data_IF_608203781677
#
_entry.id   IF_608203781677
#
_cell.length_a   1.000
_cell.length_b   1.000
_cell.length_c   1.000
_cell.angle_alpha   90.00
_cell.angle_beta   90.00
_cell.angle_gamma   90.00
#
_symmetry.space_group_name_H-M   'P 1'
#
loop_
_entity.id
_entity.type
_entity.pdbx_description
1 polymer ?
#
# COMPACT_ATOMS: atom_id res chain seq x y z
N UNK A 1 -32.46 0.03 -18.28
CA UNK A 1 -33.04 0.36 -20.00
C UNK A 1 -32.39 -1.00 -20.55
N UNK A 2 -31.83 -2.49 -19.88
CA UNK A 2 -31.82 -3.29 -20.34
C UNK A 2 -30.54 -3.64 -20.93
N UNK A 3 -30.11 -2.41 -21.31
CA UNK A 3 -28.61 -3.31 -21.98
C UNK A 3 -27.79 -3.80 -21.09
N UNK A 4 -26.63 -4.61 -21.92
CA UNK A 4 -25.38 -5.09 -20.91
C UNK A 4 -24.50 -4.04 -20.74
N UNK A 5 -24.55 -3.67 -18.86
CA UNK A 5 -23.67 -2.40 -18.49
C UNK A 5 -21.66 -2.95 -18.79
N UNK A 6 -21.26 -2.00 -19.48
CA UNK A 6 -19.86 -1.52 -19.42
C UNK A 6 -18.98 -2.27 -18.32
N UNK A 7 -17.90 -2.85 -18.68
CA UNK A 7 -16.70 -3.04 -17.85
C UNK A 7 -15.50 -2.37 -17.56
N UNK A 8 -15.45 -1.64 -16.59
CA UNK A 8 -14.51 -0.27 -16.30
C UNK A 8 -13.20 -0.73 -15.72
N UNK A 9 -12.15 0.04 -15.60
CA UNK A 9 -11.06 -0.16 -14.87
C UNK A 9 -10.88 0.81 -14.23
N UNK A 10 -10.45 1.29 -12.94
CA UNK A 10 -10.03 2.43 -11.93
C UNK A 10 -8.77 2.05 -11.59
N UNK A 11 -8.01 3.13 -12.31
CA UNK A 11 -6.22 3.22 -11.55
C UNK A 11 -6.12 4.32 -10.70
N UNK A 12 -4.76 4.65 -10.62
CA UNK A 12 -4.42 5.15 -9.37
C UNK A 12 -3.69 4.61 -8.76
N UNK A 13 -3.18 5.83 -7.80
CA UNK A 13 -1.58 5.52 -6.48
C UNK A 13 -3.03 4.76 -4.69
N UNK A 14 -2.25 4.29 -4.20
CA UNK A 14 -2.38 3.98 -3.56
C UNK A 14 -3.58 5.04 -2.66
N UNK A 15 -4.49 4.89 -1.77
CA UNK A 15 -4.82 5.58 -0.69
C UNK A 15 -6.08 6.79 -1.73
N UNK A 16 -5.85 6.43 -2.78
CA UNK A 16 -6.53 8.30 -3.85
C UNK A 16 -8.29 7.67 -3.79
N UNK A 17 -8.70 6.84 -3.14
CA UNK A 17 -9.93 6.45 -2.40
C UNK A 17 -10.48 5.64 -3.90
N UNK A 18 -10.23 4.59 -4.77
CA UNK A 18 -10.33 3.82 -5.34
C UNK A 18 -11.82 3.03 -4.76
N UNK A 19 -11.32 2.48 -3.68
CA UNK A 19 -11.89 0.82 -3.21
C UNK A 19 -13.43 1.80 -2.74
N UNK A 20 -13.03 2.83 -1.79
CA UNK A 20 -13.73 3.43 -1.09
C UNK A 20 -15.17 4.42 -2.57
N UNK A 21 -14.72 4.48 -3.13
CA UNK A 21 -15.81 5.52 -4.04
C UNK A 21 -16.24 3.48 -4.83
N UNK A 22 -15.48 3.10 -5.54
CA UNK A 22 -16.13 2.05 -6.21
C UNK A 22 -17.54 1.44 -5.11
N UNK A 23 -17.34 1.05 -3.74
CA UNK A 23 -18.34 0.60 -2.93
C UNK A 23 -19.53 1.25 -2.38
N UNK A 24 -19.42 2.56 -2.72
CA UNK A 24 -19.92 3.84 -2.32
C UNK A 24 -20.99 4.00 -3.42
N UNK A 25 -20.77 3.65 -4.57
CA UNK A 25 -21.44 3.70 -5.54
C UNK A 25 -22.19 2.46 -6.14
N UNK A 26 -21.50 1.30 -6.01
CA UNK A 26 -22.28 0.36 -5.72
C UNK A 26 -23.75 -0.01 -4.70
N UNK A 27 -23.13 0.22 -3.40
CA UNK A 27 -24.36 0.44 -2.45
C UNK A 27 -25.58 1.38 -3.09
N UNK A 28 -24.97 2.77 -3.44
CA UNK A 28 -25.91 3.59 -4.26
C UNK A 28 -26.41 2.95 -5.37
N UNK A 29 -26.40 2.49 -6.27
CA UNK A 29 -27.12 1.31 -7.57
C UNK A 29 -27.78 0.17 -6.83
N UNK A 30 -27.56 -0.20 -5.94
CA UNK A 30 -28.14 -1.51 -5.20
C UNK A 30 -29.53 -0.75 -4.42
N UNK A 31 -29.68 0.40 -3.40
CA UNK A 31 -30.81 0.73 -3.24
C UNK A 31 -31.55 1.78 -4.11
N UNK A 32 -30.50 2.65 -5.54
CA UNK A 32 -31.59 2.74 -6.20
C UNK A 32 -32.42 1.68 -7.09
N UNK A 33 -31.67 0.79 -7.18
CA UNK A 33 -32.13 -0.30 -8.26
C UNK A 33 -33.51 -0.98 -7.35
N UNK A 34 -33.35 -0.84 -6.48
CA UNK A 34 -34.56 -1.76 -4.76
C UNK A 34 -35.96 -0.52 -5.70
N UNK A 35 -35.78 0.59 -5.27
CA UNK A 35 -36.34 1.70 -4.92
C UNK A 35 -37.13 1.66 -7.04
N UNK A 36 -36.81 1.28 -8.15
CA UNK A 36 -37.42 1.13 -9.31
C UNK A 36 -37.58 -0.12 -9.43
N UNK A 37 -37.79 -0.94 -8.72
CA UNK A 37 -37.92 -2.20 -8.70
C UNK A 37 -37.40 -3.46 -9.47
N UNK A 38 -36.17 -3.10 -9.54
CA UNK A 38 -34.52 -3.93 -10.39
C UNK A 38 -33.94 -4.12 -9.25
N UNK A 39 -33.40 -5.69 -9.79
CA UNK A 39 -32.58 -6.01 -8.78
C UNK A 39 -30.62 -6.14 -9.45
N UNK A 40 -30.29 -5.28 -8.36
CA UNK A 40 -28.90 -4.87 -8.87
C UNK A 40 -27.81 -5.72 -7.57
N UNK A 41 -27.35 -6.28 -7.55
CA UNK A 41 -26.25 -7.02 -6.71
C UNK A 41 -24.71 -6.98 -7.06
N UNK A 42 -23.98 -6.08 -6.20
CA UNK A 42 -22.65 -6.23 -6.05
C UNK A 42 -22.13 -6.78 -5.23
N UNK A 43 -20.58 -7.54 -6.03
CA UNK A 43 -20.14 -8.72 -5.38
C UNK A 43 -18.39 -7.61 -5.34
N UNK A 44 -17.65 -7.90 -4.12
CA UNK A 44 -16.68 -7.41 -4.01
C UNK A 44 -15.79 -8.17 -3.94
N UNK A 45 -14.52 -8.34 -4.38
CA UNK A 45 -13.61 -9.55 -4.16
C UNK A 45 -12.65 -8.69 -4.21
N UNK A 46 -11.31 -8.79 -2.89
CA UNK A 46 -10.04 -8.41 -2.63
C UNK A 46 -9.15 -9.47 -3.27
N UNK A 47 -8.87 -9.09 -4.40
CA UNK A 47 -7.61 -10.16 -5.16
C UNK A 47 -6.16 -10.90 -4.85
N UNK A 48 -6.07 -9.68 -3.83
CA UNK A 48 -4.45 -10.06 -2.69
C UNK A 48 -4.52 -11.47 -1.84
N UNK A 49 -5.87 -11.51 -1.21
CA UNK A 49 -6.54 -12.39 -0.50
C UNK A 49 -7.10 -13.89 -1.19
N UNK A 50 -7.99 -13.21 -2.12
CA UNK A 50 -8.24 -14.43 -3.16
C UNK A 50 -7.81 -14.26 -4.57
N UNK A 51 -6.39 -14.91 -4.40
CA UNK A 51 -6.00 -15.10 -5.60
C UNK A 51 -5.23 -15.92 -6.65
N UNK A 52 -7.05 -17.27 -6.57
CA UNK A 52 -6.62 -17.82 -7.75
C UNK A 52 -8.14 -17.81 -8.36
N UNK A 53 -8.01 -18.08 -9.80
CA UNK A 53 -9.51 -17.85 -10.67
C UNK A 53 -10.40 -19.15 -9.53
N UNK A 54 -10.52 -20.25 -9.37
CA UNK A 54 -10.98 -21.40 -8.53
C UNK A 54 -11.43 -20.22 -7.55
N UNK A 55 -11.14 -20.08 -6.34
CA UNK A 55 -11.50 -19.28 -5.18
C UNK A 55 -12.01 -17.87 -5.57
N UNK A 56 -12.16 -17.34 -6.39
CA UNK A 56 -12.08 -15.94 -6.96
C UNK A 56 -14.40 -16.66 -7.47
N UNK A 57 -13.89 -17.44 -8.46
CA UNK A 57 -15.38 -17.71 -9.11
C UNK A 57 -16.10 -18.60 -7.62
N UNK A 58 -15.85 -19.54 -6.98
CA UNK A 58 -16.30 -19.86 -5.50
C UNK A 58 -16.76 -18.90 -4.97
N UNK A 59 -16.14 -17.92 -4.20
CA UNK A 59 -16.45 -16.95 -3.95
C UNK A 59 -17.58 -15.80 -4.08
N UNK A 60 -17.69 -15.57 -5.31
CA UNK A 60 -18.56 -14.95 -5.96
C UNK A 60 -19.76 -15.85 -5.83
N UNK A 61 -19.69 -17.45 -6.31
CA UNK A 61 -20.75 -17.98 -6.34
C UNK A 61 -21.44 -18.31 -4.91
N UNK A 62 -20.70 -18.19 -3.62
CA UNK A 62 -21.31 -18.17 -2.51
C UNK A 62 -21.96 -17.02 -1.92
N UNK A 63 -21.15 -15.95 -2.26
CA UNK A 63 -21.84 -14.70 -2.32
C UNK A 63 -23.41 -14.21 -2.40
N UNK A 64 -23.69 -15.40 -3.44
CA UNK A 64 -25.15 -14.94 -4.16
C UNK A 64 -25.87 -15.70 -2.87
N UNK A 65 -25.87 -16.68 -2.09
CA UNK A 65 -26.62 -17.50 -1.12
C UNK A 65 -27.41 -16.61 -0.32
N UNK A 66 -28.38 -17.04 -0.77
CA UNK A 66 -29.87 -16.13 0.39
C UNK A 66 -30.04 -17.07 1.72
N UNK A 67 -29.97 -18.37 1.37
CA UNK A 67 -30.15 -19.09 2.55
C UNK A 67 -29.10 -20.12 2.86
N UNK A 68 -29.29 -20.87 3.97
CA UNK A 68 -27.88 -21.76 4.64
C UNK A 68 -28.19 -22.82 3.55
N UNK A 69 -30.00 -23.38 3.15
CA UNK A 69 -29.81 -24.54 2.67
C UNK A 69 -29.59 -24.98 1.41
N UNK A 70 -28.50 -23.71 1.16
CA UNK A 70 -28.07 -24.23 -0.37
C UNK A 70 -26.34 -24.46 -0.10
N UNK A 71 -25.83 -25.54 -1.02
CA UNK A 71 -24.53 -26.01 -0.76
C UNK A 71 -23.62 -25.04 -1.09
N UNK A 72 -22.62 -24.98 -0.48
CA UNK A 72 -21.71 -24.22 -0.83
C UNK A 72 -20.90 -24.55 -1.63
N UNK A 73 -20.17 -23.85 -2.79
CA UNK A 73 -19.43 -24.54 -3.69
C UNK A 73 -18.25 -24.56 -3.01
N UNK A 74 -17.12 -25.42 -2.78
CA UNK A 74 -16.51 -25.79 -2.12
C UNK A 74 -14.84 -25.05 -2.68
N UNK A 75 -14.19 -24.25 -1.71
CA UNK A 75 -13.20 -23.71 -2.29
C UNK A 75 -12.04 -24.76 -3.20
N UNK A 76 -12.14 -25.86 -3.49
CA UNK A 76 -11.04 -27.02 -3.97
C UNK A 76 -11.99 -28.49 -4.39
N UNK A 77 -11.40 -29.13 -5.33
CA UNK A 77 -11.79 -30.41 -5.66
C UNK A 77 -13.14 -30.42 -6.58
N UNK A 78 -13.39 -29.09 -7.29
CA UNK A 78 -14.31 -29.34 -8.27
C UNK A 78 -13.92 -28.79 -9.48
N UNK A 79 -13.83 -29.42 -11.25
CA UNK A 79 -13.19 -28.89 -11.99
C UNK A 79 -13.93 -27.30 -12.30
N UNK A 80 -12.92 -25.90 -12.42
CA UNK A 80 -13.17 -25.10 -12.87
C UNK A 80 -14.12 -24.68 -13.45
N UNK A 81 -14.43 -25.48 -14.72
CA UNK A 81 -16.05 -25.57 -15.74
C UNK A 81 -17.28 -25.73 -15.10
N UNK A 82 -16.92 -26.54 -13.78
CA UNK A 82 -17.99 -27.00 -12.73
C UNK A 82 -18.53 -25.54 -12.09
N UNK A 83 -17.67 -25.22 -11.35
CA UNK A 83 -18.12 -24.17 -10.58
C UNK A 83 -18.08 -22.70 -11.59
N UNK A 84 -17.73 -22.71 -12.71
CA UNK A 84 -17.96 -21.29 -13.81
C UNK A 84 -19.52 -21.86 -13.85
N UNK A 85 -19.64 -22.92 -14.27
CA UNK A 85 -21.63 -23.35 -14.06
C UNK A 85 -22.39 -23.61 -13.11
N UNK A 86 -21.65 -23.42 -12.45
CA UNK A 86 -22.89 -23.25 -10.83
C UNK A 86 -22.63 -21.56 -10.89
N UNK A 87 -21.61 -21.38 -10.98
CA UNK A 87 -21.95 -19.72 -10.94
C UNK A 87 -22.92 -18.70 -11.73
N UNK A 88 -23.01 -19.29 -13.15
CA UNK A 88 -23.93 -18.72 -13.97
C UNK A 88 -25.37 -19.24 -13.99
N UNK A 89 -25.24 -20.13 -13.05
CA UNK A 89 -26.59 -21.21 -12.91
C UNK A 89 -27.26 -20.41 -11.89
N UNK A 90 -26.76 -19.85 -10.47
CA UNK A 90 -26.96 -18.91 -9.60
C UNK A 90 -27.60 -17.85 -9.87
N UNK A 91 -26.47 -17.17 -10.59
CA UNK A 91 -26.33 -15.60 -11.15
C UNK A 91 -27.98 -15.72 -11.91
N UNK A 92 -28.05 -16.37 -12.71
CA UNK A 92 -29.90 -16.46 -13.58
C UNK A 92 -30.78 -16.56 -12.61
N UNK A 93 -30.72 -17.77 -11.43
CA UNK A 93 -32.12 -17.92 -10.39
C UNK A 93 -32.04 -16.28 -9.80
N UNK A 94 -30.76 -16.06 -9.59
CA UNK A 94 -31.08 -14.66 -8.56
C UNK A 94 -31.86 -13.76 -9.62
N UNK A 95 -31.19 -13.71 -10.94
CA UNK A 95 -31.75 -12.37 -11.75
C UNK A 95 -31.38 -11.20 -11.55
N UNK A 96 -31.03 -10.15 -12.39
CA UNK A 96 -30.88 -9.06 -12.38
C UNK A 96 -29.51 -8.25 -12.43
N UNK A 97 -28.84 -7.58 -12.26
CA UNK A 97 -28.15 -6.97 -12.66
C UNK A 97 -26.71 -7.09 -11.84
N UNK A 98 -25.34 -7.87 -11.93
CA UNK A 98 -24.68 -8.00 -10.80
C UNK A 98 -23.19 -7.27 -11.64
N UNK A 99 -22.43 -6.43 -10.81
CA UNK A 99 -21.54 -6.02 -10.45
C UNK A 99 -20.26 -6.24 -10.03
N UNK A 100 -19.55 -6.66 -10.36
CA UNK A 100 -18.61 -7.87 -9.82
C UNK A 100 -17.21 -6.74 -9.31
N UNK A 101 -17.18 -6.33 -8.70
CA UNK A 101 -15.91 -5.62 -8.17
C UNK A 101 -14.28 -6.29 -7.88
N UNK A 102 -13.29 -6.32 -8.42
CA UNK A 102 -12.29 -6.86 -8.22
C UNK A 102 -11.02 -6.13 -8.04
N UNK A 103 -10.82 -5.78 -6.61
CA UNK A 103 -9.60 -5.00 -6.08
C UNK A 103 -8.36 -5.22 -6.12
N UNK A 104 -7.20 -4.89 -6.44
CA UNK A 104 -6.43 -5.30 -6.59
C UNK A 104 -5.84 -6.33 -7.49
N UNK A 105 -6.62 -5.81 -8.75
CA UNK A 105 -6.25 -7.07 -9.77
C UNK A 105 -5.62 -7.34 -10.53
N UNK A 106 -3.98 -6.31 -10.39
CA UNK A 106 -2.96 -6.62 -10.68
C UNK A 106 -2.14 -7.94 -9.90
N UNK A 107 -2.47 -8.12 -8.84
CA UNK A 107 -2.06 -9.08 -8.39
C UNK A 107 -2.84 -10.65 -8.33
N UNK A 108 -3.64 -10.72 -8.67
CA UNK A 108 -4.37 -11.88 -9.21
C UNK A 108 -3.65 -11.86 -10.35
N UNK A 109 -3.58 -11.08 -11.99
CA UNK A 109 -3.23 -11.10 -13.00
C UNK A 109 -1.50 -11.49 -13.01
N UNK A 110 -0.59 -11.33 -12.41
CA UNK A 110 0.73 -11.32 -11.98
C UNK A 110 1.09 -12.78 -11.62
N UNK A 111 -0.37 -13.55 -10.56
CA UNK A 111 -0.10 -14.36 -9.71
C UNK A 111 -0.77 -15.62 -10.77
N UNK A 112 -1.50 -15.67 -11.25
CA UNK A 112 -2.90 -16.40 -11.63
C UNK A 112 -2.66 -16.43 -13.47
N UNK A 113 -2.60 -15.20 -13.85
CA UNK A 113 -2.76 -14.97 -15.61
C UNK A 113 -4.52 -14.77 -15.77
N UNK A 114 -4.50 -14.26 -16.30
CA UNK A 114 -5.77 -13.43 -17.06
C UNK A 114 -7.23 -14.79 -17.72
N UNK A 115 -7.16 -15.68 -17.19
CA UNK A 115 -8.15 -16.40 -17.85
C UNK A 115 -9.93 -16.36 -16.57
N UNK A 116 -9.28 -16.05 -15.31
CA UNK A 116 -10.34 -15.38 -14.53
C UNK A 116 -11.82 -14.40 -15.17
N UNK A 117 -10.39 -13.29 -16.11
CA UNK A 117 -10.93 -12.13 -16.72
C UNK A 117 -11.60 -12.20 -17.80
N UNK A 118 -10.58 -13.25 -18.83
CA UNK A 118 -11.10 -13.61 -19.39
C UNK A 118 -12.94 -14.16 -19.66
N UNK A 119 -12.81 -15.27 -18.37
CA UNK A 119 -14.00 -15.94 -17.97
C UNK A 119 -14.98 -14.87 -17.78
N UNK A 120 -15.11 -13.81 -16.65
CA UNK A 120 -15.86 -12.87 -16.07
C UNK A 120 -16.34 -12.03 -17.14
N UNK A 121 -15.57 -11.49 -18.35
CA UNK A 121 -15.86 -10.77 -19.33
C UNK A 121 -16.53 -11.45 -19.88
N UNK A 122 -16.80 -12.75 -20.17
CA UNK A 122 -17.50 -13.89 -20.94
C UNK A 122 -18.94 -13.90 -20.51
N UNK A 123 -19.18 -13.50 -19.17
CA UNK A 123 -20.17 -14.07 -17.92
C UNK A 123 -21.58 -13.89 -18.61
N UNK A 124 -21.65 -12.35 -20.02
CA UNK A 124 -23.21 -11.98 -20.55
C UNK A 124 -23.45 -13.15 -21.70
N UNK A 125 -22.31 -14.08 -22.18
CA UNK A 125 -22.29 -14.66 -23.39
C UNK A 125 -23.23 -16.31 -22.65
N UNK A 126 -23.10 -16.34 -21.52
CA UNK A 126 -23.99 -17.78 -20.85
C UNK A 126 -25.06 -17.25 -19.65
N UNK A 127 -25.17 -16.00 -19.38
CA UNK A 127 -26.26 -15.57 -18.56
C UNK A 127 -27.47 -15.29 -19.98
N UNK A 128 -28.75 -15.79 -19.39
CA UNK A 128 -29.55 -15.55 -19.77
C UNK A 128 -30.61 -14.86 -19.08
N UNK A 129 -30.77 -14.59 -18.14
CA UNK A 129 -31.94 -14.05 -16.76
C UNK A 129 -31.21 -12.62 -16.83
N UNK A 130 -29.73 -12.48 -16.48
CA UNK A 130 -29.14 -11.78 -15.37
C UNK A 130 -27.87 -11.16 -16.95
N UNK A 131 -27.05 -10.10 -16.21
CA UNK A 131 -26.31 -8.89 -16.78
C UNK A 131 -25.30 -8.60 -15.69
N UNK A 132 -24.05 -8.93 -16.29
CA UNK A 132 -22.86 -8.91 -15.31
C UNK A 132 -21.83 -7.32 -15.87
N UNK A 133 -21.16 -6.91 -15.39
CA UNK A 133 -20.19 -6.23 -15.60
C UNK A 133 -19.13 -6.00 -14.60
N UNK A 134 -18.11 -6.24 -15.08
CA UNK A 134 -16.69 -6.14 -14.39
C UNK A 134 -15.74 -4.86 -13.84
N UNK A 135 -15.90 -4.70 -12.50
CA UNK A 135 -14.98 -3.18 -12.07
C UNK A 135 -13.57 -3.79 -11.80
N UNK A 136 -12.24 -3.58 -12.13
CA UNK A 136 -11.19 -3.85 -11.75
C UNK A 136 -10.38 -2.47 -11.16
N UNK A 137 -10.06 -2.68 -10.27
CA UNK A 137 -9.50 -1.54 -9.60
C UNK A 137 -7.55 -2.03 -9.28
N UNK A 138 -6.89 -1.29 -10.01
CA UNK A 138 -5.12 -1.32 -10.04
C UNK A 138 -4.65 -0.04 -9.30
N UNK A 139 -3.28 -0.66 -8.41
CA UNK A 139 -2.66 0.28 -8.68
C UNK A 139 -1.34 0.56 -9.70
N UNK A 140 -1.66 -0.29 -10.47
CA UNK A 140 -0.36 -0.24 -11.90
C UNK A 140 -1.20 -0.41 -12.93
N UNK A 141 -0.71 1.04 -13.63
CA UNK A 141 -1.06 1.43 -15.02
C UNK A 141 -0.64 0.86 -16.11
N UNK A 142 0.46 -0.36 -15.84
CA UNK A 142 0.85 -0.80 -17.07
C UNK A 142 0.35 -2.58 -16.44
N UNK A 143 -0.29 -3.15 -15.45
CA UNK A 143 -1.06 -4.40 -15.42
C UNK A 143 -1.47 -5.27 -17.27
N UNK A 144 -2.54 -3.90 -17.96
CA UNK A 144 -2.88 -4.36 -18.78
C UNK A 144 -2.04 -5.00 -19.71
N UNK A 145 -0.79 -4.14 -20.40
CA UNK A 145 0.10 -4.94 -20.77
C UNK A 145 0.54 -6.10 -20.70
N UNK A 146 0.18 -7.02 -19.27
CA UNK A 146 0.27 -8.75 -19.55
C UNK A 146 -0.84 -9.15 -19.69
N UNK A 147 -1.95 -8.57 -20.48
CA UNK A 147 -3.21 -9.26 -20.51
C UNK A 147 -3.44 -9.70 -22.02
N UNK A 148 -4.08 -10.86 -22.57
CA UNK A 148 -4.73 -10.99 -23.56
C UNK A 148 -5.47 -9.89 -24.03
N UNK A 149 -4.62 -9.53 -25.78
CA UNK A 149 -5.78 -8.64 -26.60
C UNK A 149 -7.05 -7.90 -26.17
N UNK A 150 -7.25 -9.55 -26.14
CA UNK A 150 -8.92 -9.71 -26.08
C UNK A 150 -9.66 -9.05 -24.48
N UNK A 151 -8.98 -9.91 -23.56
CA UNK A 151 -9.48 -9.74 -22.24
C UNK A 151 -9.10 -8.03 -21.58
N UNK A 152 -7.95 -7.43 -22.29
CA UNK A 152 -8.13 -6.04 -22.61
C UNK A 152 -8.49 -5.43 -23.08
N UNK A 153 -9.37 -5.91 -24.53
CA UNK A 153 -10.04 -5.18 -25.20
C UNK A 153 -11.79 -4.91 -24.59
N UNK A 154 -12.20 -5.74 -23.47
CA UNK A 154 -13.21 -6.01 -22.99
C UNK A 154 -13.42 -5.48 -21.74
N UNK A 155 -12.36 -5.31 -21.14
CA UNK A 155 -12.17 -4.81 -19.71
C UNK A 155 -11.82 -3.58 -19.69
N UNK A 156 -11.04 -3.03 -20.65
CA UNK A 156 -10.73 -1.16 -20.67
C UNK A 156 -11.86 -0.52 -21.58
N UNK A 157 -13.15 -1.30 -21.58
CA UNK A 157 -14.14 -0.57 -21.93
C UNK A 157 -14.21 1.16 -21.60
N UNK A 158 -13.87 1.48 -20.28
CA UNK A 158 -14.55 2.64 -19.78
C UNK A 158 -12.93 2.88 -18.72
N UNK A 159 -12.08 3.93 -18.81
CA UNK A 159 -10.79 4.00 -17.43
C UNK A 159 -11.23 5.18 -17.51
N UNK A 160 -10.98 4.90 -15.30
CA UNK A 160 -10.85 5.90 -14.66
C UNK A 160 -9.42 6.20 -13.96
N UNK A 161 -9.12 7.15 -13.97
CA UNK A 161 -8.37 8.09 -13.52
C UNK A 161 -8.09 8.73 -11.97
N UNK A 162 -7.95 7.95 -10.93
CA UNK A 162 -8.10 8.66 -10.04
C UNK A 162 -6.71 9.16 -9.60
N UNK A 163 -6.71 10.83 -9.26
CA UNK A 163 -5.31 11.15 -9.12
C UNK A 163 -4.96 11.02 -7.63
N UNK A 164 -4.02 11.36 -7.24
CA UNK A 164 -3.43 11.38 -5.67
C UNK A 164 -4.63 13.15 -5.55
N UNK A 165 -4.92 12.94 -3.93
CA UNK A 165 -5.84 14.15 -3.40
C UNK A 165 -4.70 15.32 -3.24
N UNK A 166 -5.03 16.53 -3.54
CA UNK A 166 -4.31 17.58 -3.14
C UNK A 166 -4.66 18.13 -1.59
N UNK A 167 -4.14 19.22 -1.20
CA UNK A 167 -4.20 19.13 0.13
C UNK A 167 -5.79 20.17 0.82
N UNK A 168 -6.22 20.75 -0.08
CA UNK A 168 -7.61 20.96 -0.36
C UNK A 168 -8.46 19.98 -0.19
N UNK A 169 -8.35 18.64 -0.63
CA UNK A 169 -9.26 17.85 -0.96
C UNK A 169 -8.74 16.78 0.47
N UNK A 170 -7.81 16.69 0.89
CA UNK A 170 -7.21 16.09 1.98
C UNK A 170 -8.26 16.92 3.23
N UNK A 171 -7.85 18.24 3.54
CA UNK A 171 -8.65 18.84 4.34
C UNK A 171 -10.17 18.92 4.56
N UNK A 172 -10.72 18.33 3.20
CA UNK A 172 -12.23 17.97 3.13
C UNK A 172 -12.51 16.79 4.21
N UNK A 173 -11.82 16.08 3.34
CA UNK A 173 -11.87 14.22 4.14
C UNK A 173 -11.64 14.54 5.72
N UNK A 174 -10.46 15.23 6.03
CA UNK A 174 -10.63 15.26 7.49
C UNK A 174 -11.03 15.51 8.43
N UNK A 175 -11.74 16.61 7.57
CA UNK A 175 -12.86 17.60 8.39
C UNK A 175 -13.99 16.66 8.67
N UNK A 176 -14.64 15.73 7.49
CA UNK A 176 -16.07 15.04 7.85
C UNK A 176 -14.94 14.19 8.60
N UNK A 177 -14.24 13.07 8.45
CA UNK A 177 -13.99 12.37 9.35
C UNK A 177 -13.61 12.78 11.01
N UNK A 178 -13.10 13.83 11.03
CA UNK A 178 -12.90 14.52 12.65
C UNK A 178 -14.12 14.85 13.29
N UNK A 179 -15.23 15.30 12.00
CA UNK A 179 -16.67 15.36 13.16
C UNK A 179 -17.72 14.49 13.05
N UNK A 180 -17.15 12.92 12.62
CA UNK A 180 -18.02 12.24 13.23
C UNK A 180 -17.04 11.19 14.16
N UNK A 181 -15.70 11.38 14.58
CA UNK A 181 -15.29 10.41 15.39
C UNK A 181 -14.32 11.59 16.76
N UNK A 182 -14.65 12.58 16.52
CA UNK A 182 -13.48 13.56 17.25
C UNK A 182 -14.62 14.75 18.00
N UNK A 183 -14.52 14.66 19.31
CA UNK A 183 -15.30 15.79 20.25
C UNK A 183 -14.93 17.28 19.06
N UNK A 184 -16.08 17.68 19.48
CA UNK A 184 -16.15 18.77 18.79
C UNK A 184 -15.25 20.69 20.22
N UNK A 185 -14.54 20.90 18.73
CA UNK A 185 -13.78 22.59 19.85
C UNK A 185 -12.13 20.90 20.35
N UNK A 186 -11.86 19.84 20.09
CA UNK A 186 -11.07 19.42 20.51
C UNK A 186 -9.78 19.51 19.41
N UNK A 187 -9.81 19.65 18.16
CA UNK A 187 -8.84 19.80 17.10
C UNK A 187 -8.54 22.03 17.16
N UNK A 188 -7.60 22.36 17.44
CA UNK A 188 -7.24 23.03 17.26
C UNK A 188 -7.21 23.86 15.96
N UNK A 189 -6.72 24.95 15.79
CA UNK A 189 -6.94 25.55 14.38
C UNK A 189 -5.29 25.24 13.82
N UNK A 190 -5.12 24.91 12.72
CA UNK A 190 -4.16 24.51 11.64
C UNK A 190 -3.60 23.10 11.91
N UNK A 191 -4.11 22.12 12.62
CA UNK A 191 -4.00 20.63 12.42
C UNK A 191 -4.39 20.11 11.61
N UNK A 192 -5.55 20.15 11.45
CA UNK A 192 -6.42 20.02 9.98
C UNK A 192 -5.47 19.95 8.49
N UNK A 193 -5.15 21.34 8.96
CA UNK A 193 -4.60 22.10 7.57
C UNK A 193 -3.16 21.60 7.63
N UNK A 194 -2.49 21.18 8.59
CA UNK A 194 -1.15 20.73 8.44
C UNK A 194 -0.70 19.33 8.12
N UNK A 195 -1.84 18.62 8.78
CA UNK A 195 -1.96 17.06 8.48
C UNK A 195 -1.82 16.91 6.88
N UNK A 196 -3.09 17.65 6.28
CA UNK A 196 -3.66 17.74 5.04
C UNK A 196 -2.34 18.06 4.07
N UNK A 197 -1.63 19.17 4.73
CA UNK A 197 -0.48 19.58 3.44
C UNK A 197 0.96 18.41 3.54
N UNK A 198 1.20 17.91 4.65
CA UNK A 198 2.39 17.18 4.93
C UNK A 198 1.75 15.68 4.06
N UNK A 199 0.46 15.18 4.45
CA UNK A 199 0.29 14.13 3.10
C UNK A 199 0.36 14.57 2.06
N UNK A 200 -0.22 15.17 1.35
CA UNK A 200 -0.06 15.72 0.27
C UNK A 200 1.50 16.06 -0.75
N UNK A 201 2.33 16.49 0.44
CA UNK A 201 3.54 16.79 0.43
C UNK A 201 4.56 14.97 -0.57
N UNK A 202 3.82 13.95 0.40
CA UNK A 202 4.78 12.89 0.42
C UNK A 202 3.98 12.00 -0.89
N UNK A 203 2.64 12.18 -0.77
CA UNK A 203 2.20 11.15 -1.80
C UNK A 203 0.51 11.68 -2.15
N UNK A 204 0.16 12.53 -1.71
CA UNK A 204 -1.72 12.70 -1.45
C UNK A 204 -2.22 11.52 -1.37
N UNK A 205 -1.94 10.72 -0.11
CA UNK A 205 -3.02 9.63 0.16
C UNK A 205 -3.53 9.89 1.31
N UNK A 206 -4.80 9.61 1.37
CA UNK A 206 -5.97 10.29 1.75
C UNK A 206 -5.61 9.25 3.71
N UNK A 207 -4.77 7.70 3.21
CA UNK A 207 -4.72 6.85 4.40
C UNK A 207 -3.40 7.53 5.31
N UNK A 208 -2.35 7.62 4.73
CA UNK A 208 -1.58 8.64 5.34
C UNK A 208 -2.01 10.04 5.97
N UNK A 209 -3.01 10.50 5.82
CA UNK A 209 -3.43 12.15 6.39
C UNK A 209 -4.13 11.50 7.59
N UNK A 210 -4.95 10.75 7.34
CA UNK A 210 -6.15 9.89 8.28
C UNK A 210 -5.42 9.64 9.69
N UNK A 211 -3.88 8.89 9.62
CA UNK A 211 -3.82 7.70 10.71
C UNK A 211 -2.39 9.41 10.89
N UNK A 212 -1.67 10.40 10.18
CA UNK A 212 -1.35 11.38 10.96
C UNK A 212 -2.60 12.01 12.17
N UNK A 213 -3.05 12.20 11.54
CA UNK A 213 -4.53 12.94 12.92
C UNK A 213 -5.13 11.71 13.44
N UNK A 214 -4.77 10.58 13.60
CA UNK A 214 -5.09 9.13 14.49
C UNK A 214 -4.33 9.35 15.40
N UNK A 215 -2.83 9.03 15.12
CA UNK A 215 -2.12 9.07 16.02
C UNK A 215 -1.50 10.75 16.62
N UNK A 216 -1.88 11.93 16.27
CA UNK A 216 -1.78 12.98 16.79
C UNK A 216 -2.94 13.31 17.65
N UNK A 217 -4.04 12.67 17.97
CA UNK A 217 -5.08 12.64 18.34
C UNK A 217 -4.55 11.43 19.98
N UNK A 218 -4.11 10.28 19.51
CA UNK A 218 -3.23 9.62 20.51
C UNK A 218 -2.41 10.52 21.51
N UNK A 219 -1.34 11.53 20.77
CA UNK A 219 -0.34 11.89 21.58
C UNK A 219 -0.82 12.95 22.48
N UNK A 220 -2.05 13.60 21.90
CA UNK A 220 -2.75 14.47 23.24
C UNK A 220 -3.18 13.74 24.56
N UNK A 221 -3.97 12.54 24.19
CA UNK A 221 -4.73 11.84 25.20
C UNK A 221 -3.35 11.20 26.14
N UNK A 222 -2.07 10.70 25.69
CA UNK A 222 -1.00 10.28 26.55
C UNK A 222 -0.38 11.94 27.03
N UNK A 223 -0.58 13.10 27.24
CA UNK A 223 -0.01 13.99 27.71
C UNK A 223 -1.65 14.19 28.00
N UNK A 224 -2.34 13.78 28.11
CA UNK A 224 -3.86 14.40 29.32
C UNK A 224 -4.54 15.57 28.76
N UNK A 225 -4.27 16.13 27.26
CA UNK A 225 -4.89 17.20 27.29
C UNK A 225 -5.78 16.85 26.35
N UNK A 226 -7.38 17.46 26.45
CA UNK A 226 -8.45 17.61 25.87
C UNK A 226 -8.69 18.21 24.62
N UNK A 227 -7.09 18.57 23.89
CA UNK A 227 -7.07 19.40 22.60
C UNK A 227 -5.93 18.60 21.80
N UNK A 228 -5.92 18.94 20.84
CA UNK A 228 -5.21 18.58 19.78
C UNK A 228 -4.66 19.54 19.24
N UNK A 229 -3.10 20.00 19.34
CA UNK A 229 -2.20 21.06 19.04
C UNK A 229 -1.31 20.90 17.53
N UNK A 230 -0.71 21.73 16.89
CA UNK A 230 0.60 21.72 15.79
C UNK A 230 1.48 21.22 16.71
N UNK A 231 2.00 20.84 17.71
CA UNK A 231 3.08 20.05 18.48
C UNK A 231 2.95 18.51 18.42
N UNK A 232 1.50 18.21 18.62
CA UNK A 232 1.12 16.59 18.08
C UNK A 232 1.46 16.10 16.89
N UNK A 233 1.32 16.96 15.84
CA UNK A 233 1.13 16.78 14.45
C UNK A 233 2.55 16.52 14.28
N UNK A 234 3.48 17.39 14.49
CA UNK A 234 5.44 17.32 14.35
C UNK A 234 5.55 16.00 15.24
N UNK A 235 5.06 15.61 16.34
CA UNK A 235 5.43 14.16 16.89
C UNK A 235 4.85 13.18 16.47
N UNK A 236 3.62 13.34 16.10
CA UNK A 236 2.52 11.98 15.37
C UNK A 236 3.60 11.43 14.14
N UNK A 237 4.40 12.59 13.27
CA UNK A 237 4.97 12.56 11.99
C UNK A 237 6.39 11.84 12.17
N UNK A 238 6.80 12.20 13.32
CA UNK A 238 8.58 11.52 13.92
C UNK A 238 7.93 9.99 14.27
N UNK A 239 7.02 10.08 14.78
CA UNK A 239 6.77 8.55 15.24
C UNK A 239 6.29 7.54 14.40
N UNK A 240 5.65 8.22 13.25
CA UNK A 240 5.20 6.97 12.29
C UNK A 240 6.44 7.11 11.16
N UNK A 241 7.25 8.16 11.02
CA UNK A 241 8.41 8.03 10.34
C UNK A 241 9.36 6.92 10.96
N UNK A 242 9.68 7.20 12.55
CA UNK A 242 10.23 5.94 13.06
C UNK A 242 9.45 4.48 13.01
N UNK A 243 8.26 4.64 13.36
CA UNK A 243 7.63 3.14 13.73
C UNK A 243 8.07 2.14 12.34
N UNK A 244 7.80 2.92 10.59
CA UNK A 244 8.76 2.45 9.61
C UNK A 244 9.95 2.22 9.07
N UNK A 245 10.50 2.56 9.97
CA UNK A 245 12.25 2.33 9.86
C UNK A 245 12.61 1.33 10.56
N UNK A 246 12.26 1.44 11.73
CA UNK A 246 12.35 0.75 12.98
C UNK A 246 12.24 -0.88 12.49
N UNK A 247 11.55 -2.12 12.01
CA UNK A 247 11.66 -2.99 11.77
C UNK A 247 12.93 -3.04 10.34
N UNK A 248 12.63 -1.96 9.36
CA UNK A 248 13.84 -2.06 8.13
C UNK A 248 15.37 -2.37 9.32
N UNK A 249 15.38 -1.30 9.58
CA UNK A 249 16.89 -1.61 10.63
C UNK A 249 16.93 -3.48 11.30
N UNK A 250 15.58 -3.19 11.97
CA UNK A 250 16.08 -4.43 12.74
C UNK A 250 15.87 -6.07 11.76
N UNK A 251 15.58 -5.86 10.75
CA UNK A 251 15.78 -6.87 9.74
C UNK A 251 17.13 -7.08 8.31
N UNK A 252 17.71 -6.18 9.26
CA UNK A 252 18.77 -5.61 7.67
C UNK A 252 20.13 -6.91 8.62
N UNK A 253 20.79 -7.58 7.62
CA UNK A 253 21.90 -8.27 7.88
C UNK A 253 23.19 -7.72 8.45
N UNK A 254 23.42 -8.64 9.40
CA UNK A 254 24.88 -8.02 10.13
C UNK A 254 25.61 -6.94 9.52
N UNK A 255 26.33 -7.47 8.37
CA UNK A 255 27.43 -6.91 7.69
C UNK A 255 26.47 -5.64 7.32
N UNK A 256 25.06 -5.55 6.70
CA UNK A 256 24.53 -4.09 6.79
C UNK A 256 24.48 -2.76 7.72
N UNK A 257 23.93 -4.14 8.71
CA UNK A 257 24.30 -3.30 10.38
C UNK A 257 25.62 -2.29 10.45
N UNK A 258 26.52 -2.85 10.55
CA UNK A 258 28.19 -2.59 10.57
C UNK A 258 28.22 -1.55 9.83
N UNK A 259 27.70 -1.26 8.21
CA UNK A 259 27.97 -0.19 7.35
C UNK A 259 27.49 0.80 7.89
N UNK A 260 25.60 0.53 7.99
CA UNK A 260 24.90 1.83 8.60
C UNK A 260 25.63 2.45 9.90
N UNK A 261 25.81 1.41 11.06
CA UNK A 261 26.29 2.34 12.04
C UNK A 261 27.76 2.78 11.64
N UNK A 262 29.02 2.53 11.08
CA UNK A 262 30.33 3.29 10.47
C UNK A 262 29.72 4.41 9.83
N UNK A 263 28.30 4.70 9.40
CA UNK A 263 27.78 6.19 8.67
C UNK A 263 27.53 6.91 10.04
N UNK A 264 26.61 6.33 10.73
CA UNK A 264 26.17 6.73 12.36
C UNK A 264 27.52 7.89 13.08
N UNK A 265 28.54 6.55 12.86
CA UNK A 265 29.67 7.27 13.78
C UNK A 265 30.13 8.47 13.43
N UNK A 266 30.56 8.59 11.57
CA UNK A 266 30.70 9.34 11.38
C UNK A 266 30.28 11.15 10.92
N UNK A 267 28.63 10.56 11.23
CA UNK A 267 27.59 11.71 11.39
C UNK A 267 28.18 12.07 13.04
N UNK A 268 28.10 11.44 13.74
CA UNK A 268 28.46 11.62 15.17
C UNK A 268 29.51 12.87 15.25
N UNK A 269 30.20 12.39 14.96
CA UNK A 269 31.82 13.21 14.69
C UNK A 269 32.00 14.35 13.99
N UNK A 270 30.38 14.50 13.92
CA UNK A 270 30.15 15.86 12.74
C UNK A 270 30.47 16.28 11.68
N UNK A 271 30.91 14.78 10.74
CA UNK A 271 31.23 14.97 9.09
C UNK A 271 29.88 14.90 8.62
N UNK A 272 29.63 15.77 7.45
CA UNK A 272 28.53 15.53 6.59
C UNK A 272 29.44 15.56 5.11
N UNK A 273 28.02 15.04 4.37
CA UNK A 273 28.58 14.41 3.39
C UNK A 273 29.98 13.16 3.30
N UNK A 274 29.46 12.21 3.83
CA UNK A 274 30.80 11.18 4.33
C UNK A 274 30.99 10.47 2.91
N UNK A 275 31.99 10.55 2.71
CA UNK A 275 32.50 9.41 1.47
C UNK A 275 32.81 7.89 1.49
N UNK A 276 32.73 7.24 0.95
CA UNK A 276 32.65 5.95 0.64
C UNK A 276 34.52 5.29 1.71
N UNK A 277 35.59 6.30 1.17
CA UNK A 277 36.56 5.68 2.13
C UNK A 277 36.36 5.87 3.54
N UNK A 278 35.77 6.77 3.74
CA UNK A 278 35.98 7.43 5.12
C UNK A 278 35.07 6.47 5.58
N UNK A 279 33.96 5.75 5.44
CA UNK A 279 32.90 4.89 5.68
C UNK A 279 33.64 3.24 6.01
N UNK A 280 34.22 3.04 4.60
CA UNK A 280 35.42 2.34 5.00
C UNK A 280 36.00 1.81 6.10
N UNK A 281 36.81 3.07 6.39
CA UNK A 281 37.78 3.05 7.50
C UNK A 281 37.25 2.80 9.09
N UNK A 282 36.07 3.28 9.46
CA UNK A 282 35.48 3.32 10.55
C UNK A 282 34.68 2.28 10.63
N UNK A 283 34.29 1.50 9.43
CA UNK A 283 33.68 -0.14 9.40
C UNK A 283 34.68 -1.21 9.66
N UNK A 284 36.01 -0.70 9.13
CA UNK A 284 36.41 -2.05 9.41
C UNK A 284 37.09 -1.70 10.95
N UNK A 285 36.83 -0.54 11.74
CA UNK A 285 36.99 -0.60 13.13
C UNK A 285 36.09 -1.28 13.40
N UNK A 286 35.13 -0.81 13.38
CA UNK A 286 34.06 -1.77 13.71
C UNK A 286 33.50 -2.94 13.57
N UNK A 287 34.14 -3.74 12.58
CA UNK A 287 34.34 -5.15 12.20
C UNK A 287 35.23 -5.51 13.06
N UNK A 288 36.30 -4.48 13.79
CA UNK A 288 37.21 -5.73 14.49
C UNK A 288 36.79 -5.46 16.46
N UNK A 289 36.44 -4.39 15.94
CA UNK A 289 35.58 -4.15 17.90
C UNK A 289 34.34 -5.41 17.61
N UNK A 290 33.95 -5.71 16.98
CA UNK A 290 32.63 -6.36 17.36
C UNK A 290 33.27 -8.32 16.69
N UNK A 291 34.30 -8.45 16.70
CA UNK A 291 34.89 -9.48 16.18
C UNK A 291 34.97 -10.06 14.79
N UNK A 292 34.42 -9.45 14.01
CA UNK A 292 34.00 -9.79 12.42
C UNK A 292 35.02 -9.40 11.70
N UNK A 293 34.93 -10.28 10.59
CA UNK A 293 35.86 -9.83 9.13
C UNK A 293 35.46 -9.14 8.45
N UNK A 294 36.20 -7.66 8.01
CA UNK A 294 35.90 -6.35 7.66
C UNK A 294 35.72 -7.19 6.13
N UNK A 295 34.76 -6.74 5.05
CA UNK A 295 34.45 -7.43 3.62
C UNK A 295 35.32 -6.09 2.97
N UNK A 296 35.37 -6.32 1.87
CA UNK A 296 35.93 -5.67 0.65
C UNK A 296 35.94 -4.45 0.29
N UNK A 297 36.25 -3.55 -0.30
CA UNK A 297 35.89 -2.10 -0.83
C UNK A 297 34.53 -1.97 -1.86
N UNK A 298 34.94 -3.23 -2.55
CA UNK A 298 33.90 -3.56 -3.58
C UNK A 298 32.37 -3.98 -2.68
N UNK A 299 32.26 -4.81 -1.65
CA UNK A 299 31.32 -5.38 -1.19
C UNK A 299 30.61 -4.01 -0.42
N UNK A 300 31.22 -3.35 0.39
CA UNK A 300 31.19 -2.26 0.93
C UNK A 300 30.45 -1.20 -0.04
N UNK A 301 30.63 -0.90 -0.74
CA UNK A 301 30.18 -0.11 -1.92
C UNK A 301 28.63 -0.70 -2.16
N UNK A 302 28.61 -2.19 -2.23
CA UNK A 302 27.22 -2.58 -2.62
C UNK A 302 26.15 -2.84 -1.36
N UNK A 303 26.76 -2.77 -0.16
CA UNK A 303 26.08 -2.66 0.81
C UNK A 303 25.35 -1.29 1.33
N UNK A 304 26.29 -0.30 0.74
CA UNK A 304 25.84 1.19 0.60
C UNK A 304 24.77 1.64 -0.73
N UNK A 305 24.99 1.14 -1.79
CA UNK A 305 23.82 1.12 -2.42
C UNK A 305 22.49 0.10 -2.42
N UNK A 306 22.40 -0.92 -1.39
CA UNK A 306 21.59 -1.29 -0.96
C UNK A 306 21.02 -0.74 0.23
N UNK A 307 21.53 0.15 1.05
CA UNK A 307 21.25 0.70 2.07
C UNK A 307 20.48 2.13 1.34
N UNK A 308 21.28 2.58 0.48
CA UNK A 308 20.33 3.72 -0.05
C UNK A 308 19.38 3.23 -0.66
N UNK A 309 18.57 2.21 -1.67
CA UNK A 309 17.37 1.86 -1.73
C UNK A 309 16.40 1.41 -0.90
N UNK A 310 16.87 0.99 0.70
CA UNK A 310 15.80 0.79 1.83
C UNK A 310 15.67 2.03 1.87
N UNK A 311 15.82 3.58 1.71
CA UNK A 311 16.13 4.75 2.21
C UNK A 311 16.81 5.05 3.33
N UNK A 312 17.42 4.32 3.78
CA UNK A 312 18.49 5.03 4.91
C UNK A 312 19.40 5.50 5.27
N UNK A 313 19.93 5.52 4.01
CA UNK A 313 20.64 6.71 3.63
C UNK A 313 20.30 7.42 2.30
N UNK A 314 21.32 8.91 1.83
CA UNK A 314 20.98 8.89 0.74
C UNK A 314 22.79 8.85 0.25
N UNK A 315 22.98 8.28 -1.69
CA UNK A 315 24.22 8.24 -2.06
C UNK A 315 24.52 8.49 -3.10
N UNK A 316 24.73 9.78 -3.57
CA UNK A 316 25.08 10.31 -4.43
C UNK A 316 26.47 10.41 -5.27
N UNK A 317 26.63 10.02 -6.39
CA UNK A 317 27.67 9.83 -7.12
C UNK A 317 28.32 11.54 -7.38
N UNK A 318 29.33 11.69 -6.58
CA UNK A 318 30.36 12.84 -7.44
C UNK A 318 31.32 12.57 -7.62
N UNK A 319 31.70 13.38 -8.83
CA UNK A 319 33.32 13.32 -9.86
C UNK A 319 34.12 14.15 -8.89
N UNK A 320 35.48 13.49 -8.70
CA UNK A 320 36.24 14.30 -8.18
C UNK A 320 37.67 14.49 -9.29
N UNK A 321 37.21 15.12 -10.44
CA UNK A 321 38.17 14.53 -11.83
C UNK A 321 39.04 13.96 -11.46
N UNK A 322 40.70 14.75 -11.33
CA UNK A 322 41.44 12.94 -11.86
C UNK A 322 41.42 12.52 -10.56
N UNK A 323 41.19 12.20 -9.30
CA UNK A 323 41.09 11.24 -8.17
C UNK A 323 39.44 10.51 -8.31
N UNK A 324 38.91 10.41 -9.74
CA UNK A 324 37.26 8.95 -9.82
C UNK A 324 36.73 9.83 -8.69
N UNK A 325 35.65 8.75 -8.78
CA UNK A 325 34.37 8.95 -8.59
C UNK A 325 34.14 8.17 -7.44
N UNK A 326 33.42 8.97 -6.70
CA UNK A 326 33.03 8.10 -5.32
C UNK A 326 31.42 9.01 -4.90
N UNK A 327 30.96 8.21 -3.80
CA UNK A 327 29.47 8.33 -3.27
C UNK A 327 30.05 9.40 -1.99
N UNK A 328 29.07 10.55 -2.13
CA UNK A 328 28.67 11.69 -1.04
C UNK A 328 27.71 10.65 -0.08
N UNK A 329 27.63 10.33 1.31
CA UNK A 329 26.35 9.86 2.02
C UNK A 329 25.87 10.57 3.07
N UNK A 330 24.74 10.32 2.87
CA UNK A 330 24.19 11.27 4.48
C UNK A 330 22.86 10.18 4.91
N UNK A 331 22.81 10.22 6.64
CA UNK A 331 22.04 9.18 6.98
C UNK A 331 20.33 9.96 6.59
N UNK A 332 19.35 9.54 6.57
CA UNK A 332 18.11 9.35 6.18
C UNK A 332 16.85 9.14 7.65
N UNK A 333 17.55 8.90 8.58
CA UNK A 333 17.17 8.40 9.41
C UNK A 333 16.77 9.57 10.82
N UNK A 334 15.35 9.54 10.60
CA UNK A 334 14.90 10.65 11.60
C UNK A 334 15.46 10.46 13.18
N UNK A 335 15.99 11.87 13.72
CA UNK A 335 17.04 12.19 14.87
C UNK A 335 16.06 11.18 16.31
N UNK A 336 14.51 11.41 16.13
CA UNK A 336 14.43 10.31 17.29
C UNK A 336 14.21 8.90 17.31
N UNK A 337 14.62 8.39 16.03
CA UNK A 337 15.23 6.95 15.97
C UNK A 337 16.44 6.99 16.37
N UNK A 338 16.70 5.96 17.47
CA UNK A 338 17.96 5.31 17.73
C UNK A 338 18.42 4.15 17.24
N UNK A 339 19.12 4.15 16.01
CA UNK A 339 19.32 3.01 15.14
C UNK A 339 20.32 2.23 16.18
N UNK A 340 21.35 2.52 16.87
CA UNK A 340 22.47 1.97 17.57
C UNK A 340 21.16 0.83 18.28
N UNK A 341 20.47 1.87 19.32
CA UNK A 341 19.86 1.07 20.27
C UNK A 341 18.80 -0.15 19.73
N UNK A 342 18.63 0.31 18.54
CA UNK A 342 17.18 -0.87 17.73
C UNK A 342 18.77 -1.96 17.32
N UNK A 343 19.75 -1.71 16.29
CA UNK A 343 20.95 -2.50 16.26
C UNK A 343 21.24 -3.43 17.58
N UNK A 344 21.42 -3.06 18.45
CA UNK A 344 22.33 -3.55 20.11
C UNK A 344 21.34 -4.46 20.30
N UNK A 345 19.89 -4.47 20.78
CA UNK A 345 18.74 -5.62 20.51
C UNK A 345 19.24 -6.89 20.03
N UNK A 346 19.26 -6.30 18.11
CA UNK A 346 19.51 -7.32 17.67
C UNK A 346 20.60 -7.90 17.73
N UNK A 347 21.64 -7.83 17.73
CA UNK A 347 22.86 -7.78 17.55
C UNK A 347 23.92 -7.55 19.19
N UNK A 348 23.52 -8.28 20.08
CA UNK A 348 24.15 -7.25 21.64
C UNK A 348 25.47 -7.00 21.59
N UNK A 349 26.54 -7.55 20.66
CA UNK A 349 28.24 -7.66 20.24
C UNK A 349 28.08 -5.93 19.54
N UNK A 350 27.07 -5.66 19.73
CA UNK A 350 27.29 -4.10 18.92
C UNK A 350 26.90 -3.25 19.97
N UNK A 351 26.87 -3.36 21.36
CA UNK A 351 26.46 -2.37 22.34
C UNK A 351 28.08 -2.17 22.81
N UNK A 352 28.59 -0.73 22.62
CA UNK A 352 29.67 0.02 23.27
C UNK A 352 30.18 0.84 21.98
N UNK A 353 30.12 0.32 20.86
CA UNK A 353 30.33 0.64 19.32
C UNK A 353 30.60 2.50 19.63
N UNK A 354 29.40 2.48 20.44
CA UNK A 354 29.33 3.94 20.15
C UNK A 354 29.89 4.73 21.38
N UNK A 355 30.11 4.19 22.03
CA UNK A 355 30.90 4.57 23.24
C UNK A 355 32.15 5.09 23.37
#
# INVERSE_FOLDING_TARGET
>A
NGNIPSNMTLYGVTGAGKTVVASYVCTQLEIKGSRIGRNVNSIMVNCRQIDTQYRVLAHIGNSLNESYEIDEIPFTGWPVDRVFSELVKRMDAKGGVFIIVLDEIDHLVRKAGDDLLYNLTNLNQSLKNSRSCVIGISNDLKFTEFLDPRVRSRLGQLDVIFNPYDASQLQDILRQRAATSIKEGALKDGVVQLCSALAAQEHGDARCALELLRVSTEKADEEGKNTVMLKHVRVAQSQIEADQITPVISSLPKQQKLVLAAILINEKYGLKNIETGQVQDIYSQVCEFVGQNALTQRRVRMLISNLDMLGLITARVISRGRMGRTKEINSCIPTNVEPITIMSEAEPEMLGIFD
#
